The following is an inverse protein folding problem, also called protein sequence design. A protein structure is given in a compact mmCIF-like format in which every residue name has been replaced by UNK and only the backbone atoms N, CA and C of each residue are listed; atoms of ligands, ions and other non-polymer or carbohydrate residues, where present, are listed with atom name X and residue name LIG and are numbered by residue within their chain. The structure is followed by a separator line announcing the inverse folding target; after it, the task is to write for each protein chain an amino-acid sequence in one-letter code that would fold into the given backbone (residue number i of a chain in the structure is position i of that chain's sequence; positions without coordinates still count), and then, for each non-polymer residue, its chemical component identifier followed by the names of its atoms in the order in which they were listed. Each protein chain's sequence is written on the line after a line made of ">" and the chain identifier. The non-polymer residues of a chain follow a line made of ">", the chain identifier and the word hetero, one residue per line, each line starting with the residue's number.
data_IF_269068427345
#
_entry.id   IF_269068427345
#
_cell.length_a   1.000
_cell.length_b   1.000
_cell.length_c   1.000
_cell.angle_alpha   90.00
_cell.angle_beta   90.00
_cell.angle_gamma   90.00
#
_symmetry.space_group_name_H-M   'P 1'
#
loop_
_entity.id
_entity.type
_entity.pdbx_description
1 polymer ?
#
# COMPACT_ATOMS: atom_id res chain seq x y z
N UNK A 1 4.98 20.88 -8.38
CA UNK A 1 4.16 20.90 -7.18
C UNK A 1 4.57 20.06 -6.39
N UNK A 2 4.63 20.19 -5.05
CA UNK A 2 5.04 19.44 -3.96
C UNK A 2 3.98 18.52 -3.67
N UNK A 3 4.13 16.72 -3.82
CA UNK A 3 2.73 16.52 -3.47
C UNK A 3 2.73 16.28 -1.91
N UNK A 4 1.55 16.55 -1.19
CA UNK A 4 1.23 16.30 -0.26
C UNK A 4 1.53 14.47 0.59
N UNK A 5 1.90 14.46 1.41
CA UNK A 5 2.06 13.30 2.30
C UNK A 5 0.19 12.26 2.34
N UNK A 6 0.00 11.69 1.40
CA UNK A 6 -1.21 10.90 1.49
C UNK A 6 -1.83 10.50 2.72
N UNK A 7 -0.79 10.70 3.63
CA UNK A 7 -1.12 9.97 5.49
C UNK A 7 -0.78 8.51 4.85
N UNK A 8 -1.26 7.75 6.20
CA UNK A 8 -1.34 6.53 6.26
C UNK A 8 -2.46 5.88 5.79
N UNK A 9 -2.66 4.21 6.09
CA UNK A 9 -3.80 3.68 5.93
C UNK A 9 -4.34 3.60 6.91
N UNK A 10 -5.82 4.45 7.00
CA UNK A 10 -6.90 3.62 8.20
C UNK A 10 -6.57 2.51 9.13
N UNK A 11 -6.35 2.27 10.00
CA UNK A 11 -6.07 1.00 10.64
C UNK A 11 -6.98 -0.07 10.54
N UNK A 12 -8.28 0.13 10.52
CA UNK A 12 -9.74 -0.81 9.88
C UNK A 12 -8.99 -1.57 8.28
N UNK A 13 -8.11 -0.84 7.65
CA UNK A 13 -7.47 -0.94 6.31
C UNK A 13 -6.83 -2.22 5.93
N UNK A 14 -5.95 -2.04 6.98
CA UNK A 14 -4.24 -2.62 6.79
C UNK A 14 -4.30 -4.09 6.50
N UNK A 15 -4.97 -4.57 6.75
CA UNK A 15 -4.99 -5.78 6.04
C UNK A 15 -5.95 -6.29 4.65
N UNK A 16 -6.72 -5.33 4.50
CA UNK A 16 -8.21 -5.22 3.61
C UNK A 16 -7.39 -5.12 2.01
N UNK A 17 -6.29 -3.72 1.98
CA UNK A 17 -5.64 -3.39 1.28
C UNK A 17 -4.95 -4.52 0.32
N UNK A 18 -4.28 -5.44 0.84
CA UNK A 18 -4.02 -6.64 -0.08
C UNK A 18 -5.22 -7.67 -0.50
N UNK A 19 -6.29 -7.81 -0.31
CA UNK A 19 -7.15 -7.77 -0.63
C UNK A 19 -7.87 -7.73 -2.56
N UNK A 20 -8.05 -8.26 -3.34
CA UNK A 20 -8.66 -8.33 -4.77
C UNK A 20 -9.92 -7.55 -4.83
N UNK A 21 -9.51 -6.42 -5.35
CA UNK A 21 -10.77 -5.73 -5.62
C UNK A 21 -10.90 -4.53 -4.78
N UNK A 22 -9.95 -4.28 -3.64
CA UNK A 22 -10.31 -3.80 -2.29
C UNK A 22 -9.61 -2.47 -2.62
N UNK A 23 -10.23 -1.44 -2.33
CA UNK A 23 -10.22 -0.12 -2.53
C UNK A 23 -10.61 0.79 -1.36
N UNK A 24 -9.69 1.73 -1.17
CA UNK A 24 -10.14 2.69 0.40
C UNK A 24 -11.19 3.87 -0.08
N UNK A 25 -10.70 4.07 -2.02
CA UNK A 25 -11.70 5.11 -2.07
C UNK A 25 -12.48 4.52 -3.25
N UNK A 26 -13.67 5.07 -4.03
CA UNK A 26 -14.70 4.31 -4.47
C UNK A 26 -14.22 5.12 -5.64
N UNK A 27 -14.52 4.51 -7.03
CA UNK A 27 -13.84 4.82 -8.35
C UNK A 27 -14.93 6.58 -8.85
N UNK A 28 -14.44 7.65 -7.98
CA UNK A 28 -14.68 8.57 -8.62
C UNK A 28 -13.84 9.46 -9.33
N UNK A 29 -14.76 10.12 -10.28
CA UNK A 29 -13.02 10.75 -11.48
C UNK A 29 -12.18 11.76 -10.55
N UNK A 30 -12.42 12.43 -9.20
CA UNK A 30 -11.94 12.88 -8.66
C UNK A 30 -10.65 12.62 -8.30
N UNK A 31 -10.57 10.95 -8.48
CA UNK A 31 -9.01 10.27 -8.30
C UNK A 31 -8.05 9.40 -8.74
N UNK A 32 -8.95 9.75 -10.21
CA UNK A 32 -8.65 8.90 -11.73
C UNK A 32 -7.52 9.11 -11.97
N UNK A 33 -6.88 10.44 -11.50
CA UNK A 33 -5.41 10.54 -12.02
C UNK A 33 -4.41 10.30 -10.91
N UNK A 34 -4.80 9.92 -9.97
CA UNK A 34 -4.27 8.93 -8.86
C UNK A 34 -3.91 7.31 -9.45
N UNK A 35 -5.40 7.06 -9.76
CA UNK A 35 -5.16 5.56 -9.93
C UNK A 35 -5.61 5.33 -11.47
N UNK A 36 -4.11 5.24 -11.70
CA UNK A 36 -4.14 4.78 -13.93
C UNK A 36 -4.96 3.76 -14.28
N UNK A 37 -5.17 2.27 -13.25
CA UNK A 37 -6.07 1.54 -13.82
C UNK A 37 -7.09 1.29 -12.41
N UNK A 38 -7.35 1.66 -11.33
CA UNK A 38 -8.36 1.25 -10.69
C UNK A 38 -9.43 0.13 -10.23
N UNK A 39 -8.50 -0.81 -10.79
CA UNK A 39 -9.26 -2.12 -10.88
C UNK A 39 -8.76 -2.94 -9.36
N UNK A 40 -8.19 -1.84 -8.33
CA UNK A 40 -7.79 -2.72 -6.89
C UNK A 40 -6.78 -4.06 -6.44
N UNK A 41 -6.17 -4.23 -8.03
CA UNK A 41 -5.66 -5.12 -8.18
C UNK A 41 -3.72 -5.60 -8.11
N UNK A 42 -3.07 -4.35 -7.84
CA UNK A 42 -1.94 -4.34 -8.06
C UNK A 42 -1.25 -4.93 -6.67
N UNK A 43 -1.65 -4.81 -5.27
CA UNK A 43 -1.10 -5.41 -3.98
C UNK A 43 -1.14 -6.72 -4.04
N UNK A 44 -2.44 -7.08 -4.66
CA UNK A 44 -2.72 -8.92 -4.58
C UNK A 44 -1.82 -9.64 -5.47
N UNK A 45 -1.70 -8.74 -6.63
CA UNK A 45 -0.27 -9.32 -7.56
C UNK A 45 0.59 -9.75 -7.11
N UNK A 46 0.82 -8.90 -6.26
CA UNK A 46 2.43 -8.59 -5.75
C UNK A 46 2.34 -9.63 -4.43
N UNK A 47 1.70 -9.84 -3.85
CA UNK A 47 1.31 -10.69 -2.76
C UNK A 47 1.39 -12.17 -3.50
N UNK A 48 0.60 -12.25 -4.40
CA UNK A 48 0.94 -13.67 -5.41
C UNK A 48 2.10 -13.70 -6.13
N UNK A 49 2.89 -12.77 -6.21
CA UNK A 49 4.49 -13.01 -6.82
C UNK A 49 5.15 -12.99 -5.32
N UNK A 50 4.96 -12.90 -4.67
CA UNK A 50 5.76 -12.96 -3.61
C UNK A 50 5.79 -14.49 -2.98
N UNK A 51 4.17 -15.00 -3.03
CA UNK A 51 4.04 -15.72 -2.53
C UNK A 51 4.49 -17.23 -3.11
N UNK A 52 4.28 -17.27 -4.77
CA UNK A 52 4.75 -17.72 -5.55
C UNK A 52 7.02 -18.15 -4.73
N UNK A 53 6.97 -17.22 -4.54
CA UNK A 53 8.76 -17.16 -4.61
C UNK A 53 9.11 -17.92 -2.53
N UNK A 54 7.69 -18.21 -1.82
CA UNK A 54 7.99 -18.56 -0.33
C UNK A 54 8.31 -17.60 0.33
N UNK A 55 8.70 -16.03 -0.39
CA UNK A 55 8.04 -15.09 0.64
C UNK A 55 6.78 -14.70 1.47
N UNK A 56 7.08 -13.24 2.03
CA UNK A 56 5.94 -12.77 2.86
C UNK A 56 5.82 -11.29 2.34
N UNK A 57 4.78 -10.95 2.28
CA UNK A 57 4.70 -9.35 1.76
C UNK A 57 3.91 -8.43 3.10
N UNK A 58 3.50 -7.69 3.23
CA UNK A 58 3.11 -6.93 4.40
C UNK A 58 3.30 -5.54 3.78
N UNK A 59 2.36 -4.89 4.24
CA UNK A 59 2.14 -3.37 4.21
C UNK A 59 1.03 -2.72 5.29
N UNK A 60 1.83 -1.74 5.91
CA UNK A 60 1.51 -1.19 7.27
C UNK A 60 1.84 0.17 7.44
N UNK A 61 1.36 0.49 8.55
CA UNK A 61 1.91 2.09 8.19
C UNK A 61 2.70 1.90 9.79
N UNK A 62 4.30 3.20 9.29
CA UNK A 62 4.95 3.65 10.14
C UNK A 62 5.02 5.35 10.29
N UNK A 63 6.06 5.69 11.16
CA UNK A 63 6.31 7.06 11.71
C UNK A 63 7.39 7.01 11.23
N UNK A 64 7.36 7.92 9.86
CA UNK A 64 8.69 8.57 9.86
C UNK A 64 9.30 9.64 10.34
N UNK A 65 10.50 9.50 10.62
CA UNK A 65 11.30 10.38 11.85
C UNK A 65 12.54 10.64 10.70
N UNK A 66 12.64 10.92 9.13
CA UNK A 66 13.73 11.48 8.97
C UNK A 66 14.10 12.95 8.32
N UNK A 67 12.40 13.71 9.01
CA UNK A 67 12.52 15.21 8.60
C UNK A 67 12.20 15.56 10.49
N UNK A 68 12.18 16.78 10.80
CA UNK A 68 12.01 17.86 12.06
C UNK A 68 10.95 16.88 12.69
N UNK A 69 9.74 17.24 11.74
CA UNK A 69 8.38 16.66 12.13
C UNK A 69 7.80 15.02 11.80
N UNK A 70 7.81 14.32 13.11
CA UNK A 70 7.28 12.69 12.77
C UNK A 70 6.13 13.05 11.92
N UNK A 71 6.06 12.23 10.79
CA UNK A 71 4.70 12.12 10.06
C UNK A 71 4.55 10.84 9.63
N UNK A 72 3.30 10.38 9.40
CA UNK A 72 2.96 9.45 9.00
C UNK A 72 2.63 8.56 7.80
N UNK A 73 3.30 7.53 7.42
CA UNK A 73 3.74 6.57 6.12
C UNK A 73 3.50 5.67 5.95
N UNK A 74 3.51 4.71 4.46
CA UNK A 74 2.95 3.28 4.21
C UNK A 74 4.53 2.80 3.80
N UNK A 75 4.87 1.85 4.66
CA UNK A 75 5.79 0.70 4.11
C UNK A 75 4.88 -0.28 3.81
N UNK A 76 5.98 -0.70 2.48
CA UNK A 76 5.82 -1.91 2.17
C UNK A 76 6.57 -2.71 2.05
N UNK A 77 6.88 -3.88 2.75
CA UNK A 77 7.84 -5.05 3.28
C UNK A 77 7.75 -6.34 2.47
N UNK A 78 9.23 -6.98 1.94
CA UNK A 78 8.75 -8.27 1.30
C UNK A 78 9.97 -9.32 2.21
N UNK A 79 9.46 -10.02 2.89
CA UNK A 79 10.41 -11.06 3.08
C UNK A 79 11.15 -12.20 1.93
N UNK A 80 11.81 -12.28 1.83
CA UNK A 80 12.28 -13.38 0.59
C UNK A 80 13.34 -14.65 1.56
N UNK A 81 13.06 -16.00 1.79
CA UNK A 81 13.73 -16.69 1.78
C UNK A 81 15.10 -17.04 1.42
N UNK A 82 15.84 -16.75 1.78
CA UNK A 82 17.45 -17.19 1.66
C UNK A 82 17.72 -18.65 1.57
N UNK A 83 17.97 -19.14 0.40
CA UNK A 83 18.45 -20.33 0.41
C UNK A 83 19.93 -20.32 0.55
#
# INVERSE_FOLDING_TARGET
>A
MIEKPYGGIPEKFEQLVIQPFFRIYPPVENVSHLEKFGLGLGLTAVDHIVRKHHGLFFIHNANDHTSEDVSLCVLAEIFIPLI
#
